data_IF_541504232948
#
_entry.id   IF_541504232948
#
_cell.length_a   1.000
_cell.length_b   1.000
_cell.length_c   1.000
_cell.angle_alpha   90.00
_cell.angle_beta   90.00
_cell.angle_gamma   90.00
#
_symmetry.space_group_name_H-M   'P 1'
#
loop_
_entity.id
_entity.type
_entity.pdbx_description
1 polymer ?
#
# COMPACT_ATOMS: atom_id res chain seq x y z
N UNK A 1 22.21 -3.29 16.00
CA UNK A 1 21.09 -2.16 15.87
C UNK A 1 21.38 -0.55 15.07
N UNK A 2 20.47 -0.48 14.56
CA UNK A 2 20.59 0.64 13.18
C UNK A 2 19.82 1.96 14.16
N UNK A 3 20.41 2.94 12.98
CA UNK A 3 19.81 4.37 13.97
C UNK A 3 18.14 4.13 14.21
N UNK A 4 17.38 3.82 13.06
CA UNK A 4 16.52 3.07 13.25
C UNK A 4 15.23 3.01 14.62
N UNK A 5 16.61 2.76 15.34
CA UNK A 5 16.15 1.69 16.93
C UNK A 5 16.06 2.62 17.65
N UNK A 6 16.72 4.17 17.20
CA UNK A 6 16.70 5.31 18.04
C UNK A 6 15.30 6.35 18.44
N UNK A 7 14.87 6.06 16.45
CA UNK A 7 13.89 6.86 16.47
C UNK A 7 13.03 6.75 16.05
N UNK A 8 11.73 6.82 16.47
CA UNK A 8 10.30 5.93 15.93
C UNK A 8 9.43 7.70 15.61
N UNK A 9 9.43 7.05 13.99
CA UNK A 9 7.97 8.26 13.29
C UNK A 9 7.01 8.07 13.56
N UNK A 10 6.11 8.87 12.96
CA UNK A 10 4.69 8.47 13.52
C UNK A 10 3.90 7.49 12.78
N UNK A 11 4.40 7.27 11.47
CA UNK A 11 3.71 5.80 11.04
C UNK A 11 3.99 4.61 11.19
N UNK A 12 5.71 4.61 12.14
CA UNK A 12 5.90 3.39 12.14
C UNK A 12 5.00 2.55 13.37
N UNK A 13 4.31 3.09 14.07
CA UNK A 13 3.50 2.20 14.96
C UNK A 13 1.79 1.69 14.44
N UNK A 14 1.69 2.19 13.03
CA UNK A 14 0.83 2.32 12.18
C UNK A 14 0.62 0.88 11.69
N UNK A 15 -0.61 -0.20 12.03
CA UNK A 15 -0.79 -1.54 11.68
C UNK A 15 -0.86 -1.21 10.34
N UNK A 16 -1.68 -0.44 9.50
CA UNK A 16 -1.66 -0.43 8.36
C UNK A 16 -0.59 -0.17 7.69
N UNK A 17 0.55 0.43 8.39
CA UNK A 17 1.53 1.02 7.54
C UNK A 17 2.54 -0.71 7.79
N UNK A 18 2.47 -1.18 8.41
CA UNK A 18 3.21 -2.51 8.43
C UNK A 18 2.89 -3.94 7.52
N UNK A 19 1.39 -3.45 7.27
CA UNK A 19 0.43 -4.25 6.32
C UNK A 19 0.88 -3.89 5.33
N UNK A 20 1.03 -3.01 5.01
CA UNK A 20 1.05 -2.22 3.46
C UNK A 20 2.84 -2.56 3.02
N UNK A 21 3.60 -2.41 3.92
CA UNK A 21 5.47 -2.69 3.59
C UNK A 21 5.18 -4.28 3.47
N UNK A 22 4.35 -5.14 4.22
CA UNK A 22 4.00 -6.95 4.13
C UNK A 22 3.84 -7.06 1.95
N UNK A 23 2.90 -6.08 2.16
CA UNK A 23 2.18 -6.01 0.85
C UNK A 23 2.94 -5.50 -0.77
N UNK A 24 3.82 -4.80 0.09
CA UNK A 24 5.25 -4.32 -1.12
C UNK A 24 5.86 -5.77 -1.54
N UNK A 25 6.44 -6.12 -0.19
CA UNK A 25 7.12 -7.29 -0.28
C UNK A 25 6.74 -8.61 -1.38
N UNK A 26 5.22 -8.54 -0.92
CA UNK A 26 4.62 -10.05 -1.67
C UNK A 26 4.40 -9.30 -3.25
N UNK A 27 4.54 -8.44 -3.20
CA UNK A 27 4.45 -7.65 -4.97
C UNK A 27 5.55 -7.98 -5.73
N UNK A 28 6.57 -7.37 -5.01
CA UNK A 28 7.74 -7.57 -5.02
C UNK A 28 8.31 -9.64 -6.19
N UNK A 29 7.67 -10.23 -4.89
CA UNK A 29 7.53 -11.48 -5.37
C UNK A 29 7.10 -12.25 -6.24
N UNK A 30 5.77 -11.89 -6.09
CA UNK A 30 4.67 -11.93 -7.49
C UNK A 30 4.97 -11.98 -8.48
N UNK A 31 5.57 -10.60 -8.95
CA UNK A 31 6.27 -9.74 -9.90
C UNK A 31 7.80 -10.23 -10.91
N UNK A 32 8.29 -10.83 -9.47
CA UNK A 32 9.52 -11.47 -10.35
C UNK A 32 9.53 -12.19 -11.25
N UNK A 33 8.15 -13.33 -11.37
CA UNK A 33 8.16 -14.45 -12.27
C UNK A 33 7.62 -13.99 -13.71
N UNK A 34 6.95 -12.31 -14.15
CA UNK A 34 6.57 -11.89 -14.67
C UNK A 34 7.49 -11.91 -15.72
N UNK A 35 6.90 -11.78 -17.35
CA UNK A 35 7.80 -11.88 -18.36
C UNK A 35 8.59 -10.41 -18.48
N UNK A 36 9.77 -11.16 -18.84
CA UNK A 36 11.13 -10.01 -19.18
C UNK A 36 10.45 -8.75 -20.04
N UNK A 37 9.03 -8.79 -20.87
CA UNK A 37 8.87 -7.86 -21.79
C UNK A 37 7.70 -6.83 -21.32
N UNK A 38 7.63 -7.40 -19.73
CA UNK A 38 6.37 -6.73 -18.98
C UNK A 38 7.67 -5.64 -17.72
N UNK A 39 8.49 -5.83 -17.87
CA UNK A 39 9.49 -4.89 -16.60
C UNK A 39 9.00 -3.38 -16.67
N UNK A 40 9.15 -2.86 -17.75
CA UNK A 40 8.96 -1.40 -17.91
C UNK A 40 7.30 -0.87 -18.33
N UNK A 41 6.63 -2.05 -17.98
CA UNK A 41 5.12 -2.25 -18.13
C UNK A 41 4.26 -2.33 -16.92
N UNK A 42 3.97 -3.69 -17.26
CA UNK A 42 2.78 -3.99 -15.71
C UNK A 42 3.88 -4.38 -14.57
N UNK A 43 5.06 -4.72 -14.51
CA UNK A 43 5.92 -4.70 -13.49
C UNK A 43 6.05 -3.94 -12.95
N UNK A 44 6.50 -2.87 -13.22
CA UNK A 44 7.14 -1.58 -13.13
C UNK A 44 5.61 -0.89 -12.22
N UNK A 45 4.37 -0.46 -12.89
CA UNK A 45 3.22 -0.29 -12.60
C UNK A 45 2.93 -0.94 -11.31
N UNK A 46 2.96 -2.39 -11.42
CA UNK A 46 2.57 -3.01 -10.16
C UNK A 46 2.98 -2.36 -9.15
N UNK A 47 4.80 -2.79 -9.16
CA UNK A 47 5.55 -1.90 -7.85
C UNK A 47 5.55 -0.64 -7.76
N UNK A 48 4.90 0.06 -8.49
CA UNK A 48 5.02 1.58 -7.97
C UNK A 48 3.92 1.59 -7.24
N UNK A 49 2.68 1.24 -8.13
CA UNK A 49 1.20 1.43 -7.22
C UNK A 49 1.54 0.65 -5.71
N UNK A 50 2.11 -0.21 -5.75
CA UNK A 50 2.42 -0.73 -4.17
C UNK A 50 3.30 -0.01 -3.33
N UNK A 51 4.51 0.60 -3.85
CA UNK A 51 4.95 1.43 -2.95
C UNK A 51 4.39 2.43 -2.32
N UNK A 52 3.36 3.10 -3.52
CA UNK A 52 2.66 4.20 -3.21
C UNK A 52 1.84 4.18 -1.91
N UNK A 53 1.20 3.19 -1.26
CA UNK A 53 0.28 3.03 -0.31
C UNK A 53 1.63 3.24 0.85
N UNK A 54 2.45 2.47 1.26
CA UNK A 54 3.05 2.87 2.62
C UNK A 54 3.78 4.31 2.46
N UNK A 55 3.95 4.56 1.09
CA UNK A 55 4.86 5.77 1.16
C UNK A 55 3.64 6.95 1.57
N UNK A 56 2.52 6.92 0.87
CA UNK A 56 1.82 7.93 1.37
C UNK A 56 0.83 7.87 2.90
N UNK A 57 1.07 6.85 3.33
CA UNK A 57 0.33 6.56 4.95
C UNK A 57 1.65 7.02 5.46
N UNK A 58 2.76 7.06 4.97
CA UNK A 58 4.20 8.08 6.30
C UNK A 58 4.21 8.87 5.88
N UNK A 59 4.06 9.56 4.77
CA UNK A 59 3.80 10.84 4.19
C UNK A 59 2.52 12.13 4.82
N UNK A 60 1.26 11.16 5.36
CA UNK A 60 0.63 11.82 5.46
C UNK A 60 0.48 11.79 7.72
N UNK A 61 1.28 10.91 7.83
CA UNK A 61 1.24 10.42 8.94
C UNK A 61 2.37 11.78 9.72
N UNK A 62 3.52 12.61 8.34
CA UNK A 62 4.07 13.51 9.08
C UNK A 62 3.64 14.74 9.13
N UNK A 63 2.14 15.01 8.39
CA UNK A 63 1.66 15.91 8.19
C UNK A 63 1.50 16.81 9.60
N UNK A 64 0.75 18.22 9.46
CA UNK A 64 0.61 18.68 10.77
C UNK A 64 -1.08 19.22 10.82
N UNK A 65 -1.83 18.67 9.90
CA UNK A 65 -2.94 18.87 9.24
C UNK A 65 -3.78 17.85 9.19
N UNK A 66 -5.14 17.70 9.54
CA UNK A 66 -5.87 16.52 9.73
C UNK A 66 -6.42 16.52 7.93
N UNK A 67 -6.91 17.54 7.10
CA UNK A 67 -6.88 17.75 6.23
C UNK A 67 -5.63 17.11 5.28
N UNK A 68 -4.32 17.46 4.86
CA UNK A 68 -3.15 16.71 4.68
C UNK A 68 -3.21 15.60 4.95
N UNK A 69 -3.55 14.83 6.30
CA UNK A 69 -3.40 13.64 6.31
C UNK A 69 -4.25 12.73 5.64
N UNK A 70 -5.65 13.08 5.56
CA UNK A 70 -6.74 12.25 5.08
C UNK A 70 -6.60 12.49 3.26
N UNK A 71 -5.61 13.42 3.14
CA UNK A 71 -5.62 13.77 1.87
C UNK A 71 -4.16 12.64 0.92
N UNK A 72 -3.35 12.18 2.12
CA UNK A 72 -2.30 11.09 1.73
C UNK A 72 -2.74 9.58 1.93
N UNK A 73 -3.78 9.47 2.78
CA UNK A 73 -4.71 8.79 3.11
C UNK A 73 -5.31 8.20 1.92
N UNK A 74 -6.02 9.39 1.22
CA UNK A 74 -7.32 8.42 -0.06
C UNK A 74 -6.19 8.48 -1.28
N UNK A 75 -4.92 8.98 -1.68
CA UNK A 75 -3.85 8.81 -2.38
C UNK A 75 -3.48 7.30 -2.49
N UNK A 76 -3.28 6.73 -0.63
CA UNK A 76 -2.78 5.47 -0.59
C UNK A 76 -3.98 4.53 -1.05
N UNK A 77 -5.34 4.67 -0.72
CA UNK A 77 -6.37 4.09 -1.30
C UNK A 77 -6.76 4.37 -2.66
N UNK A 78 -6.56 4.91 -3.11
CA UNK A 78 -6.18 5.07 -4.67
C UNK A 78 -5.41 4.12 -5.00
N UNK A 79 -4.31 4.34 -4.79
CA UNK A 79 -3.39 2.83 -5.13
C UNK A 79 -3.24 1.60 -5.18
N UNK A 80 -4.25 1.36 -3.81
CA UNK A 80 -4.47 0.39 -3.52
C UNK A 80 -5.53 -0.02 -4.78
N UNK A 81 -6.17 0.19 -5.04
CA UNK A 81 -7.29 0.22 -5.62
C UNK A 81 -6.57 -0.19 -7.40
N UNK A 82 -5.81 0.85 -7.91
CA UNK A 82 -5.01 0.46 -9.09
C UNK A 82 -4.17 -0.89 -8.78
N UNK A 83 -3.66 -1.33 -7.64
CA UNK A 83 -2.71 -2.78 -7.50
C UNK A 83 -3.57 -3.74 -7.35
N UNK A 84 -4.93 -3.43 -6.87
CA UNK A 84 -5.74 -4.54 -7.06
C UNK A 84 -6.13 -4.84 -8.64
N UNK A 85 -6.18 -3.65 -9.59
CA UNK A 85 -6.72 -4.08 -10.81
C UNK A 85 -5.69 -4.63 -11.31
N UNK A 86 -4.41 -4.07 -11.29
CA UNK A 86 -3.27 -4.92 -11.86
C UNK A 86 -3.01 -6.30 -11.75
N UNK A 87 -3.56 -6.56 -10.54
CA UNK A 87 -3.20 -7.86 -9.90
C UNK A 87 -4.10 -8.74 -10.65
N UNK A 88 -5.34 -8.39 -10.69
CA UNK A 88 -6.36 -8.73 -11.80
C UNK A 88 -6.00 -8.76 -13.64
N UNK A 89 -5.37 -8.04 -13.62
CA UNK A 89 -4.94 -7.73 -15.43
C UNK A 89 -4.21 -9.24 -15.37
N UNK A 90 -2.81 -8.85 -14.02
CA UNK A 90 -1.92 -10.24 -14.38
C UNK A 90 -2.41 -11.58 -14.39
N UNK A 91 -3.91 -11.78 -13.46
CA UNK A 91 -4.22 -12.77 -13.30
C UNK A 91 -4.67 -13.58 -14.73
N UNK A 92 -5.76 -12.38 -15.57
CA UNK A 92 -5.90 -12.74 -16.59
C UNK A 92 -5.15 -12.71 -17.95
N UNK A 93 -3.77 -12.35 -18.00
CA UNK A 93 -2.78 -12.50 -18.48
C UNK A 93 -1.91 -13.66 -18.79
N UNK A 94 -2.29 -14.49 -17.25
CA UNK A 94 -1.74 -15.72 -16.79
C UNK A 94 -0.26 -16.22 -16.63
N UNK A 95 -0.25 -14.59 -16.21
CA UNK A 95 1.05 -14.24 -15.40
C UNK A 95 1.93 -14.78 -14.31
N UNK A 96 0.34 -14.68 -13.53
CA UNK A 96 0.50 -15.30 -12.04
C UNK A 96 -0.93 -16.70 -11.76
N UNK A 97 -0.54 -17.55 -10.99
CA UNK A 97 -1.46 -18.21 -10.89
C UNK A 97 -1.86 -18.08 -9.66
N UNK A 98 -1.14 -18.40 -8.67
CA UNK A 98 -1.90 -17.66 -7.43
C UNK A 98 -1.77 -16.23 -6.62
N UNK A 99 -2.42 -15.47 -6.55
CA UNK A 99 -2.49 -14.34 -5.64
C UNK A 99 -3.33 -14.15 -4.49
N UNK A 100 -3.65 -15.60 -3.78
CA UNK A 100 -4.23 -15.41 -2.57
C UNK A 100 -3.96 -14.42 -1.45
N UNK A 101 -2.29 -14.84 -1.45
CA UNK A 101 -1.76 -14.05 -0.25
C UNK A 101 -1.64 -12.86 -0.36
N UNK A 102 -1.09 -12.11 -1.46
CA UNK A 102 -1.10 -10.40 -1.67
C UNK A 102 -2.57 -10.04 -2.03
N UNK A 103 -3.36 -10.51 -1.78
CA UNK A 103 -4.91 -10.15 -2.22
C UNK A 103 -5.53 -10.16 -1.03
N UNK A 104 -5.50 -11.08 -0.16
CA UNK A 104 -5.82 -11.11 1.19
C UNK A 104 -4.77 -9.63 1.80
N UNK A 105 -3.48 -9.22 1.70
CA UNK A 105 -2.95 -8.44 2.35
C UNK A 105 -3.68 -7.25 2.20
N UNK A 106 -4.07 -6.94 0.62
CA UNK A 106 -4.45 -5.67 0.25
C UNK A 106 -5.65 -5.83 0.98
N UNK A 107 -6.48 -6.65 0.49
CA UNK A 107 -7.95 -6.71 1.58
C UNK A 107 -7.80 -5.82 3.37
N UNK A 108 -6.79 -6.10 3.61
CA UNK A 108 -6.09 -6.22 5.27
C UNK A 108 -6.32 -4.53 5.54
N UNK A 109 -5.41 -4.31 3.96
CA UNK A 109 -4.61 -2.67 4.22
C UNK A 109 -5.78 -1.94 3.86
N UNK A 110 -6.45 -2.55 3.08
CA UNK A 110 -7.77 -1.40 2.47
C UNK A 110 -8.84 -1.88 3.60
N UNK A 111 -9.41 -2.37 4.77
CA UNK A 111 -9.97 -2.49 5.22
C UNK A 111 -9.86 -1.42 6.73
N UNK A 112 -8.08 -2.17 6.99
CA UNK A 112 -7.48 -1.03 8.51
C UNK A 112 -7.03 0.26 7.91
N UNK A 113 -7.06 0.89 6.52
CA UNK A 113 -7.12 1.99 6.21
C UNK A 113 -8.23 3.25 6.10
N UNK A 114 -9.52 2.52 5.84
CA UNK A 114 -10.81 3.00 5.70
C UNK A 114 -11.09 2.78 7.28
N UNK A 115 -10.81 2.17 8.55
CA UNK A 115 -10.82 2.68 9.83
C UNK A 115 -9.82 3.61 10.23
N UNK A 116 -9.03 3.66 9.69
CA UNK A 116 -8.25 4.99 9.91
C UNK A 116 -8.49 6.32 9.99
N UNK A 117 -8.83 6.59 8.51
CA UNK A 117 -9.61 7.51 7.60
C UNK A 117 -10.69 7.67 8.42
N UNK A 118 -11.96 6.68 9.12
CA UNK A 118 -13.04 7.45 9.54
C UNK A 118 -12.36 7.60 11.39
N UNK A 119 -11.99 7.25 11.92
CA UNK A 119 -10.77 7.58 13.00
C UNK A 119 -10.61 8.84 12.80
N UNK A 120 -10.16 9.30 11.84
CA UNK A 120 -9.17 11.00 11.79
C UNK A 120 -10.63 11.53 11.82
N UNK A 121 -11.43 11.06 10.65
CA UNK A 121 -12.64 12.06 10.28
C UNK A 121 -13.74 11.85 12.03
N UNK A 122 -13.66 11.14 12.66
CA UNK A 122 -14.91 11.38 13.83
C UNK A 122 -13.90 12.52 14.89
N UNK A 123 -12.68 12.57 15.05
CA UNK A 123 -11.85 13.14 15.91
C UNK A 123 -11.65 14.45 15.71
N UNK A 124 -11.99 14.93 14.10
CA UNK A 124 -12.30 16.12 13.63
C UNK A 124 -13.56 16.50 13.43
N UNK A 125 -14.40 15.58 14.14
CA UNK A 125 -16.22 16.21 13.58
C UNK A 125 -16.67 15.65 12.34
N UNK A 126 -15.86 15.42 11.58
CA UNK A 126 -16.46 15.67 10.10
C UNK A 126 -17.39 14.29 10.57
#
# INVERSE_FOLDING_TARGET
MGIRDSFKRPHEGLQVWQDAMDLVEAIYRISANFPDSELFGLTSQLRRAAISVPSNIAEGAARRSTPEYLRFLSVARGSLSELDTQLQIAERLAYVSDTKNATELANRVFAKLNALIRSIQIKRGD
#
